data_IF_030910937065
#
_entry.id   IF_030910937065
#
_cell.length_a   1.000
_cell.length_b   1.000
_cell.length_c   1.000
_cell.angle_alpha   90.00
_cell.angle_beta   90.00
_cell.angle_gamma   90.00
#
_symmetry.space_group_name_H-M   'P 1'
#
loop_
_entity.id
_entity.type
_entity.pdbx_description
1 polymer ?
#
# COMPACT_ATOMS: atom_id res chain seq x y z
N UNK A 1 -3.50 -2.48 29.15
CA UNK A 1 -3.50 -1.83 28.02
C UNK A 1 -2.07 -2.61 27.71
N UNK A 2 -2.12 -3.70 26.30
CA UNK A 2 -0.66 -4.51 25.71
C UNK A 2 -0.71 -3.43 24.43
N UNK A 3 0.50 -2.44 23.98
CA UNK A 3 0.35 -2.19 23.31
C UNK A 3 1.63 -3.42 22.66
N UNK A 4 0.18 -3.72 21.25
CA UNK A 4 0.41 -4.30 20.28
C UNK A 4 1.21 -3.48 19.37
N UNK A 5 2.45 -3.45 19.24
CA UNK A 5 3.89 -3.37 18.28
C UNK A 5 3.46 -3.58 16.56
N UNK A 6 2.49 -3.11 15.92
CA UNK A 6 2.23 -3.88 15.17
C UNK A 6 3.03 -4.30 14.04
N UNK A 7 3.49 -5.44 13.73
CA UNK A 7 4.51 -5.61 12.95
C UNK A 7 4.70 -5.26 11.74
N UNK A 8 6.09 -5.10 11.46
CA UNK A 8 6.70 -4.39 10.57
C UNK A 8 6.28 -4.27 8.78
N UNK A 9 4.63 -4.78 8.87
CA UNK A 9 4.33 -5.16 7.48
C UNK A 9 4.35 -4.06 6.69
N UNK A 10 4.67 -3.14 6.91
CA UNK A 10 4.50 -1.63 5.83
C UNK A 10 5.98 -2.03 5.19
N UNK A 11 7.15 -2.08 6.36
CA UNK A 11 8.61 -2.46 5.60
C UNK A 11 8.83 -3.57 4.67
N UNK A 12 8.44 -4.88 5.15
CA UNK A 12 8.06 -5.70 4.43
C UNK A 12 7.65 -5.40 3.11
N UNK A 13 6.29 -5.09 3.00
CA UNK A 13 5.14 -4.68 1.91
C UNK A 13 6.21 -4.17 0.72
N UNK A 14 7.31 -3.28 1.26
CA UNK A 14 7.91 -2.41 0.55
C UNK A 14 9.10 -3.09 0.03
N UNK A 15 9.61 -3.64 0.61
CA UNK A 15 10.78 -4.57 0.32
C UNK A 15 10.51 -5.44 -0.74
N UNK A 16 9.10 -5.76 -0.22
CA UNK A 16 8.94 -7.02 -1.25
C UNK A 16 8.68 -6.68 -2.88
N UNK A 17 7.57 -5.78 -2.77
CA UNK A 17 7.49 -4.99 -4.13
C UNK A 17 8.64 -4.29 -4.81
N UNK A 18 9.73 -4.17 -4.09
CA UNK A 18 10.80 -3.68 -4.61
C UNK A 18 11.97 -4.88 -5.40
N UNK A 19 11.82 -5.59 -4.39
CA UNK A 19 12.16 -7.38 -4.80
C UNK A 19 11.81 -7.60 -5.87
N UNK A 20 10.32 -8.00 -6.17
CA UNK A 20 9.49 -8.71 -7.00
C UNK A 20 9.33 -7.53 -8.13
N UNK A 21 9.56 -6.48 -8.63
CA UNK A 21 9.97 -5.12 -9.76
C UNK A 21 10.90 -5.92 -9.98
N UNK A 22 12.13 -5.68 -9.24
CA UNK A 22 13.55 -5.93 -9.53
C UNK A 22 13.61 -7.38 -10.06
N UNK A 23 12.54 -8.69 -9.64
CA UNK A 23 12.99 -9.79 -9.94
C UNK A 23 12.19 -9.71 -11.47
N UNK A 24 11.54 -8.74 -11.77
CA UNK A 24 10.50 -8.85 -12.97
C UNK A 24 11.47 -7.81 -13.63
N UNK A 25 11.71 -6.95 -13.70
CA UNK A 25 12.87 -6.43 -14.78
C UNK A 25 13.80 -6.52 -15.26
N UNK A 26 14.39 -7.75 -14.25
CA UNK A 26 15.89 -8.40 -14.89
C UNK A 26 15.56 -9.30 -16.17
N UNK A 27 14.94 -10.02 -16.14
CA UNK A 27 14.67 -10.85 -17.52
C UNK A 27 14.73 -9.94 -18.44
N UNK A 28 13.90 -8.62 -18.20
CA UNK A 28 13.56 -7.82 -19.79
C UNK A 28 14.71 -6.74 -19.79
N UNK A 29 15.43 -6.64 -19.09
CA UNK A 29 16.59 -5.94 -19.22
C UNK A 29 17.60 -6.84 -19.94
N UNK A 30 17.78 -8.10 -19.68
CA UNK A 30 18.55 -8.81 -19.88
C UNK A 30 18.33 -9.22 -21.43
N UNK A 31 17.37 -9.19 -21.84
CA UNK A 31 16.70 -10.06 -23.21
C UNK A 31 16.64 -9.20 -24.43
N UNK A 32 16.49 -7.16 -23.81
CA UNK A 32 16.73 -5.83 -24.11
C UNK A 32 18.22 -6.46 -24.70
N UNK A 33 19.04 -6.92 -23.87
CA UNK A 33 20.78 -6.53 -24.09
C UNK A 33 20.96 -7.87 -24.83
N UNK A 34 20.48 -8.82 -25.55
CA UNK A 34 20.82 -9.85 -26.43
C UNK A 34 20.46 -9.52 -27.47
N UNK A 35 21.87 -10.09 -28.58
CA UNK A 35 21.88 -9.72 -30.01
C UNK A 35 20.83 -10.35 -30.41
N UNK A 36 20.63 -10.13 -32.00
CA UNK A 36 19.49 -10.96 -32.57
C UNK A 36 20.33 -12.45 -33.30
N UNK A 37 19.56 -13.42 -33.29
CA UNK A 37 18.56 -13.84 -33.39
C UNK A 37 17.83 -14.29 -31.86
N UNK A 38 18.32 -13.87 -30.90
CA UNK A 38 17.75 -14.39 -29.56
C UNK A 38 16.69 -13.26 -29.11
N UNK A 39 16.88 -12.61 -29.48
CA UNK A 39 15.87 -11.16 -28.77
C UNK A 39 14.21 -11.58 -29.56
N UNK A 40 14.06 -11.64 -30.88
CA UNK A 40 12.70 -12.02 -31.13
C UNK A 40 12.35 -13.28 -30.65
N UNK A 41 12.82 -14.39 -30.30
CA UNK A 41 12.72 -15.52 -29.91
C UNK A 41 12.01 -15.63 -28.36
N UNK A 42 12.72 -14.55 -27.60
CA UNK A 42 12.39 -14.23 -26.17
C UNK A 42 11.44 -13.35 -25.66
N UNK A 43 10.85 -12.38 -27.36
CA UNK A 43 9.90 -11.34 -27.15
C UNK A 43 8.95 -11.53 -26.35
N UNK A 44 8.02 -12.97 -26.54
CA UNK A 44 6.74 -13.69 -25.86
C UNK A 44 7.35 -13.19 -24.06
N UNK A 45 8.62 -13.50 -23.73
CA UNK A 45 9.00 -13.53 -22.50
C UNK A 45 9.18 -12.31 -21.80
N UNK A 46 9.91 -11.14 -22.55
CA UNK A 46 10.32 -10.14 -22.31
C UNK A 46 8.80 -9.68 -21.66
N UNK A 47 7.60 -9.25 -22.69
CA UNK A 47 6.72 -9.09 -22.84
C UNK A 47 5.29 -9.13 -21.41
N UNK A 48 5.84 -10.00 -21.06
CA UNK A 48 5.18 -11.32 -19.85
C UNK A 48 5.93 -10.66 -18.19
N UNK A 49 7.17 -10.76 -18.59
CA UNK A 49 8.19 -10.13 -17.35
C UNK A 49 8.01 -8.55 -17.17
N UNK A 50 7.43 -8.10 -18.09
CA UNK A 50 7.57 -6.64 -18.98
C UNK A 50 6.29 -6.34 -17.79
N UNK A 51 5.01 -6.76 -18.15
CA UNK A 51 3.74 -6.77 -17.51
C UNK A 51 3.78 -6.61 -16.08
N UNK A 52 4.12 -7.71 -15.70
CA UNK A 52 4.80 -7.96 -14.32
C UNK A 52 5.09 -7.00 -13.88
N UNK A 53 6.41 -6.62 -14.03
CA UNK A 53 7.65 -5.32 -13.65
C UNK A 53 6.70 -3.92 -13.42
N UNK A 54 5.49 -3.51 -14.69
CA UNK A 54 4.75 -2.67 -14.90
C UNK A 54 3.43 -2.20 -13.56
N UNK A 55 3.05 -3.55 -13.29
CA UNK A 55 2.04 -4.05 -12.05
C UNK A 55 2.73 -3.85 -10.65
N UNK A 56 4.35 -3.82 -10.63
CA UNK A 56 4.97 -3.54 -9.43
C UNK A 56 5.24 -2.20 -9.68
N UNK A 57 5.62 -1.74 -10.27
CA UNK A 57 6.17 -0.35 -10.52
C UNK A 57 5.24 0.71 -10.16
N UNK A 58 3.40 0.00 -10.31
CA UNK A 58 2.38 0.98 -10.09
C UNK A 58 1.56 0.98 -8.58
N UNK A 59 1.55 -0.36 -8.16
CA UNK A 59 1.97 -0.69 -6.26
C UNK A 59 2.68 0.46 -6.22
N UNK A 60 4.23 0.37 -6.20
CA UNK A 60 4.94 1.13 -5.89
C UNK A 60 4.61 2.22 -5.87
N UNK A 61 3.84 3.01 -6.88
CA UNK A 61 3.25 4.25 -6.73
C UNK A 61 2.53 4.74 -5.68
N UNK A 62 1.40 3.55 -6.12
CA UNK A 62 0.37 4.00 -4.93
C UNK A 62 0.70 3.61 -3.67
N UNK A 63 1.50 3.25 -3.44
CA UNK A 63 2.33 3.02 -1.81
C UNK A 63 3.18 4.11 -1.45
N UNK A 64 3.62 5.08 -2.58
CA UNK A 64 4.43 6.39 -2.44
C UNK A 64 3.26 7.49 -2.06
N UNK A 65 2.38 7.32 -2.87
CA UNK A 65 1.10 8.10 -2.81
C UNK A 65 0.72 8.37 -1.07
N UNK A 66 0.40 6.94 -0.80
CA UNK A 66 0.02 6.56 0.61
C UNK A 66 1.07 7.18 1.91
N UNK A 67 2.30 6.99 1.49
CA UNK A 67 3.40 7.48 2.35
C UNK A 67 3.12 9.24 2.47
N UNK A 68 3.20 9.71 1.27
CA UNK A 68 2.99 11.44 1.13
C UNK A 68 1.96 11.89 1.81
N UNK A 69 0.70 10.85 1.64
CA UNK A 69 -0.67 11.55 2.06
C UNK A 69 -0.36 11.42 3.92
N UNK A 70 0.12 10.44 3.85
CA UNK A 70 0.62 10.42 5.37
C UNK A 70 1.68 11.27 6.32
N UNK A 71 2.16 11.90 5.32
CA UNK A 71 3.52 12.72 5.51
C UNK A 71 2.15 13.88 5.60
N UNK A 72 1.97 13.84 4.86
CA UNK A 72 0.72 15.75 4.34
C UNK A 72 -0.46 15.58 5.03
N UNK A 73 -0.65 14.76 6.04
CA UNK A 73 -1.27 14.39 6.98
C UNK A 73 -1.50 14.97 8.36
N UNK A 74 -0.95 16.39 8.76
CA UNK A 74 -0.54 16.67 9.86
C UNK A 74 -1.35 16.68 11.13
N UNK A 75 -0.50 15.37 11.45
CA UNK A 75 -1.09 15.59 13.14
C UNK A 75 -2.40 15.61 13.77
N UNK A 76 -3.51 15.14 13.36
CA UNK A 76 -4.69 16.17 13.59
C UNK A 76 -5.40 14.95 14.40
N UNK A 77 -5.38 13.94 13.83
CA UNK A 77 -6.15 12.61 14.18
C UNK A 77 -4.93 11.13 14.17
N UNK A 78 -5.03 10.82 15.67
CA UNK A 78 -3.96 9.43 15.26
C UNK A 78 -4.20 8.36 14.83
N UNK A 79 -3.76 7.26 14.63
CA UNK A 79 -3.92 6.54 13.60
C UNK A 79 -5.28 6.17 14.84
N UNK A 80 -6.36 6.23 13.51
CA UNK A 80 -7.78 4.93 14.22
C UNK A 80 -7.66 3.61 13.47
N UNK A 81 -7.94 2.68 14.06
CA UNK A 81 -8.01 1.42 13.81
C UNK A 81 -9.14 0.95 13.96
N UNK A 82 -10.58 0.49 13.30
CA UNK A 82 -11.64 -0.46 13.73
C UNK A 82 -11.16 -1.67 14.44
N UNK A 83 -11.99 -1.56 15.57
CA UNK A 83 -12.04 -2.64 16.74
C UNK A 83 -12.24 -3.72 16.35
N UNK A 84 -13.27 -4.02 14.71
CA UNK A 84 -13.62 -5.29 14.65
C UNK A 84 -12.81 -5.35 13.31
N UNK A 85 -12.66 -5.34 12.48
CA UNK A 85 -11.75 -5.82 11.49
C UNK A 85 -10.31 -5.43 11.16
N UNK A 86 -10.21 -4.73 12.12
CA UNK A 86 -8.51 -4.20 12.27
C UNK A 86 -7.81 -3.27 11.11
N UNK A 87 -9.07 -2.81 10.15
CA UNK A 87 -8.35 -2.16 9.33
C UNK A 87 -8.19 -0.29 9.51
N UNK A 88 -7.07 0.10 9.26
CA UNK A 88 -6.18 1.24 9.42
C UNK A 88 -7.08 2.45 8.62
N UNK A 89 -6.96 3.14 8.84
CA UNK A 89 -7.54 4.27 7.71
C UNK A 89 -6.71 4.61 6.72
N UNK A 90 -7.10 4.76 5.33
CA UNK A 90 -6.07 5.16 3.93
C UNK A 90 -6.56 6.02 3.11
N UNK A 91 -5.75 6.62 2.34
CA UNK A 91 -6.05 7.83 1.90
C UNK A 91 -7.13 7.46 1.00
N UNK A 92 -7.62 6.45 0.38
CA UNK A 92 -8.94 6.26 -0.70
C UNK A 92 -9.94 5.62 0.17
N UNK A 93 -9.57 5.19 1.62
CA UNK A 93 -11.20 4.68 2.28
C UNK A 93 -10.46 5.08 3.67
N UNK A 94 -11.21 6.76 3.60
CA UNK A 94 -11.30 7.00 5.06
C UNK A 94 -12.63 6.94 6.36
N UNK A 95 -12.06 7.01 7.21
CA UNK A 95 -13.21 6.66 7.98
C UNK A 95 -13.78 7.91 8.28
N UNK A 96 -15.19 7.49 8.35
CA UNK A 96 -16.41 8.91 8.94
C UNK A 96 -16.01 9.02 10.07
N UNK A 97 -15.58 9.74 10.57
CA UNK A 97 -15.39 10.83 11.56
C UNK A 97 -16.73 12.14 12.13
N UNK A 98 -17.24 11.75 13.55
CA UNK A 98 -18.25 12.80 13.16
C UNK A 98 -18.15 13.00 14.86
N UNK A 99 -17.51 14.34 15.08
CA UNK A 99 -17.40 14.91 16.02
C UNK A 99 -18.30 15.38 17.11
N UNK A 100 -19.30 14.37 17.73
CA UNK A 100 -20.06 15.11 19.17
C UNK A 100 -20.28 15.92 20.03
N UNK A 101 -18.76 15.91 20.79
CA UNK A 101 -18.58 16.90 21.56
C UNK A 101 -17.36 16.91 21.92
N UNK A 102 -16.85 18.00 22.48
CA UNK A 102 -15.00 18.26 22.33
C UNK A 102 -14.07 17.19 22.89
N UNK A 103 -14.74 16.24 23.19
CA UNK A 103 -13.99 14.85 23.79
C UNK A 103 -14.68 13.56 23.48
N UNK A 104 -15.99 13.75 22.71
CA UNK A 104 -16.30 12.29 21.90
C UNK A 104 -16.94 12.57 20.74
N UNK A 105 -15.65 11.61 19.65
CA UNK A 105 -15.87 11.31 18.45
C UNK A 105 -16.33 9.68 18.14
N UNK A 106 -17.97 9.75 17.40
CA UNK A 106 -18.43 8.87 16.56
C UNK A 106 -17.34 8.35 15.48
N UNK A 107 -17.26 7.18 15.12
CA UNK A 107 -16.66 6.76 14.06
C UNK A 107 -16.82 5.88 13.34
N UNK A 108 -16.83 6.03 12.27
CA UNK A 108 -17.43 4.70 11.13
C UNK A 108 -16.71 4.08 10.33
N UNK A 109 -16.72 2.48 10.16
CA UNK A 109 -15.72 1.75 9.38
C UNK A 109 -16.41 1.42 7.97
N UNK A 110 -15.64 2.00 7.13
CA UNK A 110 -16.34 2.04 5.40
C UNK A 110 -16.55 0.34 5.02
N UNK A 111 -15.47 -0.35 5.67
CA UNK A 111 -15.01 -1.99 5.28
C UNK A 111 -15.87 -3.01 5.95
N UNK A 112 -16.42 -2.71 7.34
CA UNK A 112 -17.14 -3.81 8.12
C UNK A 112 -18.37 -3.09 8.51
N UNK A 113 -18.83 -1.77 7.98
CA UNK A 113 -19.55 -1.02 8.38
C UNK A 113 -20.10 -0.67 9.92
N UNK A 114 -19.44 -0.75 10.88
CA UNK A 114 -18.73 -0.63 12.49
C UNK A 114 -18.74 1.05 13.01
N UNK A 115 -19.68 0.76 13.75
CA UNK A 115 -19.97 2.21 14.33
C UNK A 115 -19.74 2.19 15.59
N UNK A 116 -18.27 3.18 16.40
CA UNK A 116 -18.02 3.08 17.67
C UNK A 116 -17.69 4.32 18.18
N UNK A 117 -17.72 4.63 19.69
CA UNK A 117 -17.28 6.28 19.78
C UNK A 117 -16.08 5.85 20.70
N UNK A 118 -15.43 7.28 20.18
CA UNK A 118 -13.90 7.14 21.17
C UNK A 118 -14.08 8.29 21.78
N UNK A 119 -13.57 8.12 22.93
CA UNK A 119 -13.43 9.29 24.23
C UNK A 119 -11.71 9.77 23.92
N UNK A 120 -11.13 11.04 23.47
CA UNK A 120 -10.27 11.73 23.30
C UNK A 120 -10.14 13.04 24.42
#
# INVERSE_FOLDING_TARGET
MERYDSPPQIVDQFRYLMTSMGCSLAPVILIAVLPEPWHTSFLPLAALFGAYSLMFVLALILHGIEQLWRLMRRRATGQICCPVCHTIEQPYRTFHVVRMSRLIVRIHCPECHERWIEHR
#
